data_IF_162256380056
#
_entry.id   IF_162256380056
#
_cell.length_a   1.000
_cell.length_b   1.000
_cell.length_c   1.000
_cell.angle_alpha   90.00
_cell.angle_beta   90.00
_cell.angle_gamma   90.00
#
_symmetry.space_group_name_H-M   'P 1'
#
loop_
_entity.id
_entity.type
_entity.pdbx_description
1 polymer ?
#
# COMPACT_ATOMS: atom_id res chain seq x y z
N UNK A 1 -20.03 -41.75 76.15
CA UNK A 1 -21.52 -40.96 75.40
C UNK A 1 -20.28 -39.65 75.06
N UNK A 2 -20.84 -39.14 74.08
CA UNK A 2 -20.69 -38.10 73.37
C UNK A 2 -20.37 -38.02 71.42
N UNK A 3 -21.48 -37.54 70.61
CA UNK A 3 -21.24 -37.63 69.21
C UNK A 3 -20.47 -36.22 68.64
N UNK A 4 -19.62 -36.58 68.34
CA UNK A 4 -19.07 -35.32 67.35
C UNK A 4 -19.18 -35.63 65.93
N UNK A 5 -19.93 -34.40 65.85
CA UNK A 5 -20.90 -33.96 64.11
C UNK A 5 -19.17 -33.39 63.25
N UNK A 6 -18.69 -34.35 62.26
CA UNK A 6 -18.29 -33.75 61.06
C UNK A 6 -18.98 -32.94 60.58
N UNK A 7 -18.18 -31.55 60.15
CA UNK A 7 -18.66 -30.51 59.02
C UNK A 7 -17.85 -30.57 57.45
N UNK A 8 -18.64 -31.12 57.00
CA UNK A 8 -18.28 -31.56 55.38
C UNK A 8 -18.37 -30.13 54.52
N UNK A 9 -17.31 -29.33 54.53
CA UNK A 9 -17.61 -27.91 53.50
C UNK A 9 -17.66 -28.39 52.33
N UNK A 10 -18.43 -28.31 51.76
CA UNK A 10 -18.48 -28.04 50.08
C UNK A 10 -17.28 -27.11 49.81
N UNK A 11 -16.74 -27.14 48.71
CA UNK A 11 -15.78 -26.35 48.41
C UNK A 11 -15.91 -26.06 46.69
N UNK A 12 -17.14 -24.55 46.66
CA UNK A 12 -17.68 -24.77 45.03
C UNK A 12 -16.26 -24.01 44.53
N UNK A 13 -16.03 -24.51 43.44
CA UNK A 13 -15.22 -24.14 42.39
C UNK A 13 -15.71 -23.62 41.53
N UNK A 14 -15.95 -21.92 41.60
CA UNK A 14 -15.77 -21.19 40.23
C UNK A 14 -15.53 -21.18 39.17
N UNK A 15 -16.02 -21.87 38.45
CA UNK A 15 -14.85 -21.68 36.94
C UNK A 15 -15.40 -20.83 36.08
N UNK A 16 -14.72 -19.41 35.88
CA UNK A 16 -14.77 -18.25 35.58
C UNK A 16 -14.30 -18.54 33.91
N UNK A 17 -15.45 -18.81 32.92
CA UNK A 17 -15.05 -19.05 31.46
C UNK A 17 -14.63 -17.24 30.99
N UNK A 18 -13.11 -17.18 30.90
CA UNK A 18 -13.18 -15.91 30.21
C UNK A 18 -13.43 -15.90 28.73
N UNK A 19 -14.12 -15.69 28.20
CA UNK A 19 -14.59 -15.64 26.93
C UNK A 19 -13.64 -14.34 26.16
N UNK A 20 -12.43 -15.28 25.26
CA UNK A 20 -11.67 -14.33 24.26
C UNK A 20 -12.49 -13.85 23.33
N UNK A 21 -12.65 -12.12 23.38
CA UNK A 21 -13.48 -11.84 22.67
C UNK A 21 -12.42 -11.57 20.85
N UNK A 22 -12.43 -12.17 20.34
CA UNK A 22 -11.62 -11.97 18.88
C UNK A 22 -11.88 -11.18 18.22
N UNK A 23 -11.21 -9.79 18.48
CA UNK A 23 -12.50 -8.95 17.56
C UNK A 23 -11.53 -8.43 16.14
N UNK A 24 -12.50 -9.33 15.04
CA UNK A 24 -11.90 -9.81 13.70
C UNK A 24 -11.73 -8.10 13.34
N UNK A 25 -10.92 -7.89 12.93
CA UNK A 25 -10.19 -6.28 11.81
C UNK A 25 -11.33 -6.16 10.68
N UNK A 26 -12.09 -6.45 10.81
CA UNK A 26 -12.79 -5.84 9.78
C UNK A 26 -11.29 -4.55 9.13
N UNK A 27 -11.57 -5.40 7.47
CA UNK A 27 -10.82 -3.82 6.53
C UNK A 27 -12.43 -2.43 6.01
N UNK A 28 -11.86 -1.82 6.73
CA UNK A 28 -12.96 -0.36 6.78
C UNK A 28 -13.13 -0.26 5.09
N UNK A 29 -14.10 -0.19 4.36
CA UNK A 29 -14.30 -0.37 3.16
C UNK A 29 -14.13 0.58 2.44
N UNK A 30 -13.61 1.18 0.86
CA UNK A 30 -12.59 1.86 0.52
C UNK A 30 -13.89 3.06 -0.12
N UNK A 31 -13.60 4.49 0.63
CA UNK A 31 -14.57 5.27 0.51
C UNK A 31 -14.53 5.64 -1.06
N UNK A 32 -15.38 6.47 -1.66
CA UNK A 32 -15.70 6.71 -2.96
C UNK A 32 -14.97 7.88 -2.87
N UNK A 33 -13.90 8.39 -4.18
CA UNK A 33 -13.28 9.76 -4.21
C UNK A 33 -14.04 10.68 -4.01
N UNK A 34 -13.67 12.27 -3.66
CA UNK A 34 -14.41 13.25 -3.32
C UNK A 34 -13.75 14.31 -4.22
N UNK A 35 -12.19 13.89 -4.91
CA UNK A 35 -11.47 15.00 -5.52
C UNK A 35 -11.26 14.22 -7.46
N UNK A 36 -10.61 15.05 -7.99
CA UNK A 36 -10.21 14.44 -9.17
C UNK A 36 -9.43 13.05 -9.19
N UNK A 37 -9.73 11.82 -10.00
CA UNK A 37 -8.90 10.38 -9.66
C UNK A 37 -7.51 10.98 -9.88
N UNK A 38 -6.70 10.27 -9.54
CA UNK A 38 -5.20 9.95 -9.83
C UNK A 38 -4.99 8.70 -9.90
N UNK A 39 -5.41 8.00 -9.08
CA UNK A 39 -5.28 6.41 -9.91
C UNK A 39 -6.63 5.22 -9.32
N UNK A 40 -5.75 5.04 -10.34
CA UNK A 40 -7.01 3.59 -10.46
C UNK A 40 -6.90 2.17 -10.26
N UNK A 41 -7.21 1.35 -9.86
CA UNK A 41 -6.56 -0.01 -9.67
C UNK A 41 -7.69 -1.04 -9.56
N UNK A 42 -7.44 -1.56 -10.79
CA UNK A 42 -8.26 -3.02 -11.00
C UNK A 42 -7.33 -4.37 -10.75
N UNK A 43 -8.49 -5.21 -12.10
CA UNK A 43 -8.16 -6.68 -11.67
C UNK A 43 -8.40 -7.87 -10.38
N UNK A 44 -7.78 -8.37 -10.33
CA UNK A 44 -7.73 -8.99 -8.73
C UNK A 44 -7.63 -8.52 -7.18
N UNK A 45 -8.52 -7.49 -7.43
CA UNK A 45 -8.79 -6.97 -6.12
C UNK A 45 -9.95 -7.61 -5.12
N UNK A 46 -9.54 -6.80 -3.99
CA UNK A 46 -11.00 -7.19 -2.91
C UNK A 46 -11.93 -6.46 -2.55
N UNK A 47 -11.37 -4.79 -3.04
CA UNK A 47 -11.73 -3.85 -2.62
C UNK A 47 -12.21 -2.90 -3.38
N UNK A 48 -13.20 -2.33 -3.97
CA UNK A 48 -13.63 -1.39 -4.49
C UNK A 48 -13.99 -0.59 -4.37
N UNK A 49 -14.78 0.60 -5.28
CA UNK A 49 -15.47 1.55 -4.38
C UNK A 49 -15.83 2.26 -5.97
N UNK A 50 -15.51 2.28 -6.76
CA UNK A 50 -16.34 2.33 -8.54
C UNK A 50 -16.59 1.36 -9.19
N UNK A 51 -17.96 1.11 -9.46
CA UNK A 51 -17.59 -0.51 -10.41
C UNK A 51 -16.53 -1.59 -10.52
N UNK A 52 -15.63 -1.78 -11.15
CA UNK A 52 -14.65 -3.28 -11.06
C UNK A 52 -13.66 -2.66 -10.25
N UNK A 53 -13.83 -1.63 -10.09
CA UNK A 53 -12.17 -0.49 -9.69
C UNK A 53 -12.17 0.01 -8.69
N UNK A 54 -10.81 0.51 -8.35
CA UNK A 54 -10.50 1.15 -6.90
C UNK A 54 -10.01 2.06 -7.36
N UNK A 55 -10.65 3.42 -7.00
CA UNK A 55 -10.17 4.78 -7.59
C UNK A 55 -9.64 5.78 -6.37
N UNK A 56 -8.44 6.25 -6.31
CA UNK A 56 -8.11 7.41 -5.14
C UNK A 56 -7.97 8.50 -5.77
N UNK A 57 -8.47 9.50 -5.09
CA UNK A 57 -7.93 11.17 -5.30
C UNK A 57 -7.05 11.26 -4.16
N UNK A 58 -6.51 12.13 -4.23
CA UNK A 58 -5.42 12.83 -3.80
C UNK A 58 -5.28 12.68 -2.18
N UNK A 59 -6.54 13.07 -1.37
CA UNK A 59 -6.46 12.76 0.05
C UNK A 59 -6.85 11.57 0.54
N UNK A 60 -7.22 10.58 -0.42
CA UNK A 60 -7.31 9.14 -0.38
C UNK A 60 -5.92 8.92 -0.05
N UNK A 61 -4.96 8.90 -1.24
CA UNK A 61 -3.54 8.93 -1.21
C UNK A 61 -3.01 9.03 -0.12
N UNK A 62 -3.31 10.66 0.38
CA UNK A 62 -2.14 10.65 1.42
C UNK A 62 -2.53 10.36 2.88
N UNK A 63 -3.93 9.84 2.74
CA UNK A 63 -4.30 9.54 4.27
C UNK A 63 -3.57 7.69 4.38
N UNK A 64 -3.06 7.24 2.95
CA UNK A 64 -1.91 5.88 3.55
C UNK A 64 -0.97 6.17 3.97
N UNK A 65 -0.10 4.95 4.38
CA UNK A 65 1.27 4.99 5.23
C UNK A 65 1.90 6.12 4.38
N UNK A 66 2.56 7.20 4.85
CA UNK A 66 3.36 8.03 3.98
C UNK A 66 5.21 6.88 3.93
N UNK A 67 5.74 6.82 3.10
CA UNK A 67 6.50 6.47 2.19
C UNK A 67 7.60 7.66 1.81
N UNK A 68 9.07 7.59 2.07
CA UNK A 68 9.66 8.54 1.20
C UNK A 68 10.96 7.83 1.06
N UNK A 69 11.51 7.70 -0.22
CA UNK A 69 12.89 7.47 -0.55
C UNK A 69 13.66 8.81 -0.97
N UNK A 70 15.22 9.10 -0.63
CA UNK A 70 15.80 9.80 -1.44
C UNK A 70 16.53 9.44 -2.22
N UNK A 71 16.79 9.63 -3.43
CA UNK A 71 17.81 9.03 -5.13
C UNK A 71 17.52 9.55 -6.03
N UNK A 72 19.01 9.50 -6.26
CA UNK A 72 19.20 10.21 -8.08
C UNK A 72 18.02 9.08 -9.03
N UNK A 73 18.00 9.54 -10.01
CA UNK A 73 17.23 9.08 -11.15
C UNK A 73 18.33 9.13 -12.52
N UNK A 74 17.68 8.27 -13.78
CA UNK A 74 18.26 8.69 -15.09
C UNK A 74 17.94 9.83 -15.50
N UNK A 75 16.99 10.83 -14.51
CA UNK A 75 16.36 12.00 -15.48
C UNK A 75 17.08 13.52 -14.19
N UNK A 76 17.88 13.03 -13.38
CA UNK A 76 18.21 13.86 -12.52
C UNK A 76 19.37 13.21 -11.44
N UNK A 77 20.43 13.86 -11.99
CA UNK A 77 21.95 13.55 -11.37
C UNK A 77 21.73 13.91 -9.95
N UNK A 78 21.19 14.84 -9.38
CA UNK A 78 20.88 15.27 -7.85
C UNK A 78 19.90 14.71 -7.11
N UNK A 79 20.58 13.87 -6.27
CA UNK A 79 19.07 13.23 -5.29
C UNK A 79 18.27 14.29 -4.96
N UNK A 80 16.65 13.73 -5.11
CA UNK A 80 16.10 14.25 -4.47
C UNK A 80 14.60 13.47 -3.42
N UNK A 81 14.22 14.07 -2.71
CA UNK A 81 13.54 13.25 -2.43
C UNK A 81 11.92 12.72 -2.56
N UNK A 82 11.32 12.01 -2.84
CA UNK A 82 10.27 11.46 -3.33
C UNK A 82 9.35 10.87 -2.45
N UNK A 83 8.17 11.37 -2.25
CA UNK A 83 7.25 11.02 -0.84
C UNK A 83 5.81 10.78 -1.41
N UNK A 84 5.08 9.98 -0.85
CA UNK A 84 4.05 9.82 -1.15
C UNK A 84 3.54 7.84 -0.51
N UNK A 85 2.87 7.08 -0.91
CA UNK A 85 2.21 5.85 -0.24
C UNK A 85 3.36 5.06 -1.47
N UNK A 86 3.74 3.78 -0.38
CA UNK A 86 4.31 2.71 -1.18
C UNK A 86 3.30 1.95 -2.16
N UNK A 87 3.77 1.31 -3.22
CA UNK A 87 2.84 0.36 -4.52
C UNK A 87 2.67 -0.92 -2.89
N UNK A 88 3.39 -1.29 -2.28
CA UNK A 88 2.50 -2.22 -1.49
C UNK A 88 1.73 -1.85 -0.34
N UNK A 89 1.46 -0.55 0.30
CA UNK A 89 0.61 -0.06 0.71
C UNK A 89 -1.28 0.23 -0.22
N UNK A 90 -0.83 0.14 -1.74
CA UNK A 90 -1.72 0.50 -2.16
C UNK A 90 -2.41 -0.81 -2.24
N UNK A 91 -1.68 -1.74 -2.78
CA UNK A 91 -2.05 -3.05 -3.00
C UNK A 91 -2.68 -3.84 -2.02
N UNK A 92 -2.35 -3.68 -0.67
CA UNK A 92 -3.04 -3.98 0.73
C UNK A 92 -4.31 -3.24 1.01
N UNK A 93 -4.35 -2.06 0.84
CA UNK A 93 -5.10 -1.15 1.07
C UNK A 93 -6.43 -1.92 0.06
N UNK A 94 -6.34 -2.21 -1.43
CA UNK A 94 -7.22 -2.89 -2.29
C UNK A 94 -7.12 -4.30 -1.83
N UNK A 95 -7.17 -5.20 -1.13
CA UNK A 95 -6.61 -6.14 -1.24
C UNK A 95 -6.24 -7.18 -2.31
N UNK A 96 -5.07 -6.73 -2.87
CA UNK A 96 -4.63 -7.22 -4.39
C UNK A 96 -4.15 -8.80 -4.48
N UNK A 97 -4.53 -10.11 -5.08
CA UNK A 97 -4.57 -10.90 -4.79
C UNK A 97 -3.57 -11.34 -6.06
N UNK A 98 -2.45 -10.93 -6.50
CA UNK A 98 -1.89 -11.28 -8.00
C UNK A 98 -0.37 -11.41 -7.57
N UNK A 99 0.36 -11.65 -8.61
CA UNK A 99 1.73 -11.75 -8.68
C UNK A 99 2.41 -10.40 -9.60
N UNK A 100 1.76 -10.21 -10.57
CA UNK A 100 1.93 -9.20 -11.67
C UNK A 100 0.94 -8.01 -11.42
N UNK A 101 1.79 -6.74 -11.76
CA UNK A 101 1.04 -5.45 -12.12
C UNK A 101 1.37 -4.67 -13.03
N UNK A 102 0.87 -4.32 -13.81
CA UNK A 102 0.99 -4.06 -15.11
C UNK A 102 0.25 -2.27 -14.35
N UNK A 103 1.58 -1.55 -15.07
CA UNK A 103 1.61 -0.02 -14.53
C UNK A 103 0.79 0.57 -15.76
N UNK A 104 0.41 1.43 -16.52
CA UNK A 104 -0.06 2.53 -17.13
C UNK A 104 0.15 4.22 -16.59
N UNK A 105 0.75 4.57 -17.86
CA UNK A 105 0.96 6.02 -17.87
C UNK A 105 0.08 6.57 -18.71
N UNK A 106 -0.24 7.92 -18.23
CA UNK A 106 -1.28 9.08 -19.09
C UNK A 106 -0.87 8.69 -20.61
N UNK A 107 0.41 8.70 -21.40
CA UNK A 107 0.97 8.70 -22.21
C UNK A 107 0.72 7.64 -23.20
N UNK A 108 0.29 6.26 -22.17
CA UNK A 108 -0.27 4.59 -23.22
C UNK A 108 1.59 4.35 -22.31
N UNK A 109 2.37 4.13 -21.94
CA UNK A 109 3.35 3.74 -21.35
C UNK A 109 2.62 2.31 -20.62
N UNK A 110 3.31 1.25 -20.45
CA UNK A 110 2.86 0.56 -19.89
C UNK A 110 3.95 -1.02 -19.85
N UNK A 111 4.13 -0.87 -18.68
CA UNK A 111 4.99 -2.17 -17.90
C UNK A 111 4.59 -2.95 -16.83
N UNK A 112 5.38 -4.11 -16.86
CA UNK A 112 4.91 -5.00 -15.87
C UNK A 112 5.91 -4.90 -14.74
N UNK A 113 5.16 -5.40 -13.33
CA UNK A 113 6.00 -4.94 -12.12
C UNK A 113 5.94 -6.09 -11.62
N UNK A 114 7.08 -6.99 -11.40
CA UNK A 114 6.88 -8.19 -10.25
C UNK A 114 6.32 -8.06 -9.04
N UNK A 115 5.59 -9.10 -8.36
CA UNK A 115 5.64 -9.24 -6.80
C UNK A 115 6.83 -8.59 -6.31
N UNK A 116 7.86 -9.23 -6.56
CA UNK A 116 9.21 -9.45 -5.99
C UNK A 116 10.01 -8.10 -6.09
N UNK A 117 10.03 -7.30 -6.87
CA UNK A 117 9.97 -5.65 -6.85
C UNK A 117 9.39 -4.83 -5.74
N UNK A 118 8.42 -5.19 -5.16
CA UNK A 118 7.38 -4.75 -4.52
C UNK A 118 8.12 -5.20 -2.71
N UNK A 119 7.91 -6.54 -2.45
CA UNK A 119 8.82 -7.05 -1.70
C UNK A 119 10.39 -6.46 -0.94
N UNK A 120 11.26 -6.35 -2.48
CA UNK A 120 13.07 -6.56 -2.19
C UNK A 120 12.90 -4.77 -1.86
N UNK A 121 12.01 -4.42 -2.70
CA UNK A 121 12.56 -2.51 -3.00
C UNK A 121 11.73 -1.91 -2.19
N UNK A 122 10.43 -1.96 -2.29
CA UNK A 122 9.19 -0.87 -1.87
C UNK A 122 8.92 -0.07 -2.33
N UNK A 123 8.95 0.51 -3.60
CA UNK A 123 8.95 1.61 -4.26
C UNK A 123 7.80 2.13 -4.10
N UNK A 124 7.79 3.78 -4.10
CA UNK A 124 7.02 4.38 -3.94
C UNK A 124 6.24 5.23 -4.80
N UNK A 125 4.90 5.50 -4.69
CA UNK A 125 4.05 6.27 -5.35
C UNK A 125 4.44 7.64 -5.68
N UNK A 126 4.86 8.24 -5.90
CA UNK A 126 5.61 9.92 -5.28
C UNK A 126 4.42 10.92 -5.48
N UNK A 127 3.67 11.94 -4.83
CA UNK A 127 2.73 12.61 -4.95
C UNK A 127 3.72 13.92 -4.82
N UNK A 128 5.02 14.05 -3.95
CA UNK A 128 5.51 15.17 -3.46
C UNK A 128 7.09 14.67 -4.07
N UNK A 129 7.29 15.98 -4.55
CA UNK A 129 9.21 15.90 -4.93
C UNK A 129 9.75 17.09 -3.86
N UNK A 130 10.41 16.32 -2.80
CA UNK A 130 11.27 17.77 -1.91
C UNK A 130 10.22 18.59 -1.43
N UNK A 131 8.94 17.63 -0.61
CA UNK A 131 8.47 18.29 -0.36
C UNK A 131 7.06 18.96 -0.91
N UNK A 132 7.55 19.38 -2.02
CA UNK A 132 6.39 19.78 -3.42
C UNK A 132 5.43 18.69 -3.71
N UNK A 133 4.35 19.27 -4.16
CA UNK A 133 2.93 18.60 -4.70
C UNK A 133 4.04 18.18 -6.38
N UNK A 134 3.84 17.24 -7.10
CA UNK A 134 4.23 17.06 -8.52
C UNK A 134 3.19 17.47 -9.25
N UNK A 135 3.94 18.26 -10.20
CA UNK A 135 3.00 18.48 -11.52
C UNK A 135 3.58 18.26 -12.64
N UNK A 136 3.17 17.98 -13.73
CA UNK A 136 2.91 17.37 -15.02
C UNK A 136 4.04 17.57 -15.64
N UNK A 137 5.47 18.92 -15.90
CA UNK A 137 6.51 19.17 -15.69
C UNK A 137 7.31 18.54 -14.77
N UNK A 138 7.09 17.98 -13.70
CA UNK A 138 7.93 17.22 -13.03
C UNK A 138 7.24 15.73 -12.85
N UNK A 139 6.83 15.40 -13.67
CA UNK A 139 6.27 14.13 -14.43
C UNK A 139 5.77 13.54 -13.40
N UNK A 140 4.88 14.53 -12.37
CA UNK A 140 3.67 14.07 -11.95
C UNK A 140 2.42 13.84 -12.38
N UNK A 141 0.96 14.10 -11.98
CA UNK A 141 0.32 13.95 -10.67
C UNK A 141 1.11 12.72 -9.75
N UNK A 142 1.73 11.27 -10.45
CA UNK A 142 1.65 10.47 -9.58
C UNK A 142 3.35 9.98 -10.31
N UNK A 143 4.07 9.37 -9.56
CA UNK A 143 5.62 9.16 -10.63
C UNK A 143 5.66 7.15 -9.15
N UNK A 144 5.82 6.45 -9.95
CA UNK A 144 6.63 5.36 -9.13
C UNK A 144 7.87 5.61 -9.28
N UNK A 145 8.59 5.33 -8.11
CA UNK A 145 10.14 5.80 -7.81
C UNK A 145 10.47 4.57 -7.31
N UNK A 146 12.08 4.02 -7.78
CA UNK A 146 12.75 3.23 -6.86
C UNK A 146 13.66 3.72 -6.04
N UNK A 147 14.24 2.86 -5.36
CA UNK A 147 15.57 3.34 -4.30
C UNK A 147 16.59 3.27 -5.05
N UNK A 148 16.97 3.91 -5.90
CA UNK A 148 17.95 3.65 -6.65
C UNK A 148 19.33 3.39 -6.50
N UNK A 149 19.82 4.49 -5.75
CA UNK A 149 20.77 4.74 -4.44
C UNK A 149 21.54 3.84 -3.70
N UNK A 150 20.30 3.06 -2.97
CA UNK A 150 20.03 1.99 -2.06
C UNK A 150 20.77 0.79 -2.53
N UNK A 151 20.27 0.60 -3.46
CA UNK A 151 20.56 -0.55 -4.27
C UNK A 151 21.05 -0.93 -6.03
N UNK A 152 22.80 -0.94 -5.75
CA UNK A 152 23.20 -0.94 -7.34
C UNK A 152 22.92 -1.72 -8.22
N UNK A 153 21.89 -3.15 -7.64
CA UNK A 153 20.96 -3.91 -8.59
C UNK A 153 20.10 -3.23 -9.66
N UNK A 154 19.63 -2.00 -8.90
CA UNK A 154 18.66 -1.46 -9.72
C UNK A 154 19.02 -0.38 -10.88
N UNK A 155 20.07 -0.22 -10.64
CA UNK A 155 21.16 1.30 -11.52
C UNK A 155 21.54 0.32 -12.91
N UNK A 156 20.04 0.10 -13.62
CA UNK A 156 19.99 -0.37 -14.91
C UNK A 156 18.70 -0.07 -15.80
N UNK A 157 18.61 -0.22 -17.13
CA UNK A 157 17.70 -0.06 -17.65
C UNK A 157 16.69 -0.32 -17.90
N UNK A 158 16.47 -2.03 -16.70
CA UNK A 158 15.67 -2.89 -16.81
C UNK A 158 14.37 -1.95 -15.86
N UNK A 159 15.22 -1.66 -14.55
CA UNK A 159 14.29 -1.05 -13.59
C UNK A 159 14.23 0.73 -13.67
N UNK A 160 14.83 1.42 -14.27
CA UNK A 160 14.95 2.42 -15.11
C UNK A 160 13.46 2.71 -15.94
N UNK A 161 12.90 1.99 -16.70
CA UNK A 161 11.65 1.79 -17.17
C UNK A 161 10.59 1.66 -16.23
N UNK A 162 10.58 0.80 -15.26
CA UNK A 162 9.62 0.48 -14.33
C UNK A 162 9.85 1.90 -13.39
N UNK A 163 10.29 2.83 -13.47
CA UNK A 163 10.16 4.15 -12.88
C UNK A 163 9.37 5.04 -13.59
N UNK A 164 7.84 4.84 -13.58
CA UNK A 164 6.24 5.02 -14.07
C UNK A 164 5.68 6.21 -13.77
N UNK A 165 6.54 7.44 -14.97
CA UNK A 165 5.63 8.58 -14.58
C UNK A 165 4.28 8.64 -15.36
N UNK A 166 3.62 10.13 -14.58
CA UNK A 166 2.26 10.38 -14.60
C UNK A 166 1.53 9.01 -14.78
N UNK A 167 1.69 8.11 -13.55
CA UNK A 167 0.80 6.67 -13.42
C UNK A 167 -0.54 7.14 -13.25
N UNK A 168 -1.23 6.41 -14.03
CA UNK A 168 -2.80 6.86 -14.12
C UNK A 168 -4.05 5.25 -13.49
N UNK A 169 -3.01 4.35 -13.81
CA UNK A 169 -3.44 2.84 -13.83
C UNK A 169 -2.80 2.00 -13.31
N UNK A 170 -3.19 0.97 -12.11
CA UNK A 170 -2.45 -0.35 -12.01
C UNK A 170 -3.25 -1.58 -12.23
N UNK A 171 -2.94 -2.58 -13.11
CA UNK A 171 -3.71 -3.64 -13.28
C UNK A 171 -3.61 -5.05 -12.59
N UNK A 172 -4.17 -5.34 -11.38
CA UNK A 172 -3.79 -6.58 -10.50
C UNK A 172 -4.19 -7.83 -11.44
N UNK A 173 -2.62 -8.41 -12.11
CA UNK A 173 -3.25 -10.00 -12.33
C UNK A 173 -2.25 -11.27 -11.93
#
# INVERSE_FOLDING_TARGET
>A
MKFGASLIRSMLASFSLTGLMVFGVTAQPLPKPQGPVLLTVSGKIGQRNVGDSAQFDAAMLDALPLSKITTTSPSRDKASTYSGPSLKSILERVNAQGSRFRLKAADRYEIDIPAEDITLFNPVIARRLDGHEMKIRDRGPLLLMYPFDSYPKLQNNIYYARAVWQLQHIVVE
#
